data_IF_970647213821
#
_entry.id   IF_970647213821
#
_cell.length_a   1.000
_cell.length_b   1.000
_cell.length_c   1.000
_cell.angle_alpha   90.00
_cell.angle_beta   90.00
_cell.angle_gamma   90.00
#
_symmetry.space_group_name_H-M   'P 1'
#
loop_
_entity.id
_entity.type
_entity.pdbx_description
1 polymer ?
#
# COMPACT_ATOMS: atom_id res chain seq x y z
N UNK A 1 65.01 -12.43 -21.79
CA UNK A 1 66.59 -11.78 -21.36
C UNK A 1 66.87 -11.39 -20.36
N UNK A 2 67.73 -12.01 -18.97
CA UNK A 2 67.84 -11.45 -17.77
C UNK A 2 66.75 -11.58 -16.29
N UNK A 3 66.43 -12.75 -15.24
CA UNK A 3 67.27 -13.13 -14.10
C UNK A 3 68.54 -12.10 -13.92
N UNK A 4 67.91 -12.28 -12.49
CA UNK A 4 68.37 -12.12 -11.34
C UNK A 4 67.65 -12.01 -10.10
N UNK A 5 67.82 -12.78 -9.31
CA UNK A 5 68.79 -13.76 -8.42
C UNK A 5 68.27 -13.45 -6.82
N UNK A 6 67.56 -13.76 -5.87
CA UNK A 6 68.03 -14.22 -4.43
C UNK A 6 68.22 -13.47 -3.00
N UNK A 7 67.73 -13.29 -2.07
CA UNK A 7 68.61 -13.64 -0.97
C UNK A 7 67.50 -13.78 0.37
N UNK A 8 68.06 -15.53 0.52
CA UNK A 8 67.53 -15.86 1.59
C UNK A 8 68.62 -15.02 2.95
N UNK A 9 67.67 -14.69 4.28
CA UNK A 9 68.41 -15.06 5.74
C UNK A 9 67.44 -14.99 6.44
N UNK A 10 66.75 -15.47 7.53
CA UNK A 10 66.78 -16.40 7.82
C UNK A 10 67.69 -15.87 9.72
N UNK A 11 66.78 -15.67 10.16
CA UNK A 11 66.87 -15.92 11.98
C UNK A 11 65.88 -16.14 12.54
N UNK A 12 66.02 -17.54 13.68
CA UNK A 12 65.05 -17.98 14.84
C UNK A 12 65.59 -17.03 16.02
N UNK A 13 64.44 -16.75 16.97
CA UNK A 13 64.49 -17.24 18.26
C UNK A 13 62.59 -16.69 18.72
N UNK A 14 62.52 -17.07 19.24
CA UNK A 14 62.62 -17.93 21.15
C UNK A 14 61.60 -17.55 21.88
N UNK A 15 60.92 -18.25 21.80
CA UNK A 15 59.48 -18.29 23.47
C UNK A 15 59.50 -17.52 24.14
N UNK A 16 58.41 -16.86 24.60
CA UNK A 16 57.93 -16.72 26.04
C UNK A 16 56.59 -17.06 25.99
N UNK A 17 56.07 -18.04 26.81
CA UNK A 17 54.81 -18.49 27.51
C UNK A 17 54.53 -17.41 28.42
N UNK A 18 53.32 -16.68 28.32
CA UNK A 18 52.61 -16.36 29.47
C UNK A 18 51.57 -16.03 29.16
N UNK A 19 50.77 -17.64 30.01
CA UNK A 19 49.36 -17.63 30.43
C UNK A 19 48.49 -16.63 30.88
N UNK A 20 47.84 -16.01 30.48
CA UNK A 20 46.97 -15.43 31.59
C UNK A 20 45.17 -15.32 30.93
N UNK A 21 44.74 -16.46 31.90
CA UNK A 21 43.44 -16.79 32.05
C UNK A 21 42.85 -14.73 32.47
N UNK A 22 41.98 -14.89 31.07
CA UNK A 22 40.98 -13.70 31.50
C UNK A 22 39.75 -13.70 30.80
N UNK A 23 38.62 -14.16 31.53
CA UNK A 23 37.24 -14.90 31.32
C UNK A 23 36.86 -13.77 30.41
N UNK A 24 36.31 -14.37 29.01
CA UNK A 24 35.71 -14.00 28.31
C UNK A 24 34.39 -14.08 28.78
N UNK A 25 33.72 -12.76 29.47
CA UNK A 25 32.66 -12.53 29.23
C UNK A 25 31.63 -12.01 27.90
N UNK A 26 30.95 -13.06 27.10
CA UNK A 26 30.22 -13.19 26.16
C UNK A 26 29.32 -11.73 25.96
N UNK A 27 29.69 -10.83 25.79
CA UNK A 27 28.40 -9.93 25.06
C UNK A 27 27.91 -10.33 24.10
N UNK A 28 26.85 -11.25 23.73
CA UNK A 28 25.87 -11.45 22.56
C UNK A 28 24.65 -11.72 22.57
N UNK A 29 24.12 -10.31 23.22
CA UNK A 29 22.61 -9.92 22.86
C UNK A 29 22.26 -8.62 21.91
N UNK A 30 22.87 -8.47 20.99
CA UNK A 30 22.48 -6.71 21.07
C UNK A 30 22.13 -7.31 19.42
N UNK A 31 22.42 -7.62 18.90
CA UNK A 31 22.16 -7.72 17.06
C UNK A 31 20.92 -8.22 16.60
N UNK A 32 20.24 -9.13 17.42
CA UNK A 32 19.25 -9.94 16.77
C UNK A 32 18.08 -9.22 16.83
N UNK A 33 17.53 -8.47 17.68
CA UNK A 33 16.45 -7.64 17.93
C UNK A 33 16.59 -6.64 16.41
N UNK A 34 17.30 -6.05 16.13
CA UNK A 34 17.30 -4.82 14.72
C UNK A 34 17.33 -5.59 13.99
N UNK A 35 17.46 -6.53 14.06
CA UNK A 35 17.19 -7.59 12.45
C UNK A 35 15.37 -8.16 12.41
N UNK A 36 15.32 -8.25 13.44
CA UNK A 36 13.72 -9.01 13.59
C UNK A 36 12.53 -7.50 13.42
N UNK A 37 12.88 -6.48 13.52
CA UNK A 37 11.99 -5.41 13.42
C UNK A 37 12.08 -5.01 12.33
N UNK A 38 13.15 -4.88 11.43
CA UNK A 38 13.52 -4.41 10.07
C UNK A 38 12.26 -5.35 8.98
N UNK A 39 12.57 -6.61 9.24
CA UNK A 39 11.59 -7.75 8.79
C UNK A 39 10.49 -7.93 8.75
N UNK A 40 9.87 -7.49 10.19
CA UNK A 40 8.83 -7.26 10.72
C UNK A 40 7.73 -5.71 9.84
N UNK A 41 8.92 -4.61 9.41
CA UNK A 41 8.50 -3.60 9.04
C UNK A 41 8.10 -4.20 7.07
N UNK A 42 9.42 -4.84 6.81
CA UNK A 42 8.97 -5.09 5.65
C UNK A 42 7.98 -6.21 5.07
N UNK A 43 7.21 -6.80 6.00
CA UNK A 43 6.04 -7.76 5.57
C UNK A 43 4.67 -7.39 5.93
N UNK A 44 4.12 -6.20 6.05
CA UNK A 44 3.30 -5.08 6.53
C UNK A 44 2.68 -4.55 4.93
N UNK A 45 1.46 -5.86 4.31
CA UNK A 45 1.19 -5.64 3.10
C UNK A 45 0.22 -4.58 3.34
N UNK A 46 -0.14 -3.44 2.16
CA UNK A 46 -1.14 -2.05 1.89
C UNK A 46 -2.50 -3.20 2.32
N UNK A 47 -2.74 -1.95 3.85
CA UNK A 47 -4.09 -1.95 3.97
C UNK A 47 -4.94 -1.56 3.50
N UNK A 48 -6.25 -1.98 3.61
CA UNK A 48 -7.21 -1.12 3.01
C UNK A 48 -8.21 -1.29 4.03
N UNK A 49 -9.08 -0.27 3.93
CA UNK A 49 -10.13 -0.18 5.32
C UNK A 49 -11.32 1.08 5.31
N UNK A 50 -12.40 0.59 5.76
CA UNK A 50 -13.83 1.43 5.58
C UNK A 50 -13.69 2.58 6.60
N UNK A 51 -14.17 3.17 6.26
CA UNK A 51 -14.14 4.95 6.96
C UNK A 51 -15.49 5.76 6.56
N UNK A 52 -15.90 6.48 7.90
CA UNK A 52 -16.88 7.23 7.42
C UNK A 52 -16.64 8.69 6.96
N UNK A 53 -17.65 9.19 5.94
CA UNK A 53 -16.85 10.29 4.93
C UNK A 53 -18.10 11.19 4.89
N UNK A 54 -17.93 11.96 4.17
CA UNK A 54 -19.08 13.06 4.03
C UNK A 54 -20.70 12.38 2.49
N UNK A 55 -19.55 11.08 1.98
CA UNK A 55 -19.93 10.31 0.81
C UNK A 55 -20.79 8.92 1.98
N UNK A 56 -20.80 9.19 3.13
CA UNK A 56 -20.87 8.11 4.08
C UNK A 56 -19.76 6.79 3.89
N UNK A 57 -20.18 5.93 3.93
CA UNK A 57 -18.84 4.80 4.19
C UNK A 57 -18.07 4.06 3.10
N UNK A 58 -16.85 4.60 2.87
CA UNK A 58 -15.65 4.45 1.17
C UNK A 58 -14.83 3.63 2.03
N UNK A 59 -13.92 2.91 0.94
CA UNK A 59 -12.69 2.31 1.09
C UNK A 59 -11.91 3.67 1.27
N UNK A 60 -10.48 3.68 2.42
CA UNK A 60 -9.72 4.41 2.14
C UNK A 60 -8.36 3.03 2.60
N UNK A 61 -6.78 3.79 2.39
CA UNK A 61 -6.05 3.39 2.19
C UNK A 61 -5.61 3.17 3.61
N UNK A 62 -4.23 2.81 3.88
CA UNK A 62 -3.62 2.60 5.68
C UNK A 62 -3.22 4.03 6.43
N UNK A 63 -3.33 4.86 5.75
CA UNK A 63 -3.27 6.71 6.30
C UNK A 63 -4.60 7.31 6.21
N UNK A 64 -5.72 6.70 5.82
CA UNK A 64 -7.05 7.06 5.96
C UNK A 64 -7.94 8.04 4.61
N UNK A 65 -6.61 7.82 2.93
CA UNK A 65 -7.09 8.42 2.02
C UNK A 65 -8.05 7.75 1.48
N UNK A 66 -9.62 8.35 0.85
CA UNK A 66 -10.15 7.80 0.05
C UNK A 66 -9.63 7.21 -0.99
N UNK A 67 -10.23 5.93 -1.33
CA UNK A 67 -9.89 4.96 -2.26
C UNK A 67 -10.85 5.14 -3.40
N UNK A 68 -10.21 5.09 -4.84
CA UNK A 68 -11.74 5.63 -5.74
C UNK A 68 -11.10 4.42 -7.00
N UNK A 69 -12.02 4.21 -7.70
CA UNK A 69 -12.23 3.40 -8.98
C UNK A 69 -12.17 4.60 -9.59
N UNK A 70 -11.58 3.89 -11.44
CA UNK A 70 -11.98 4.63 -12.32
C UNK A 70 -12.76 4.30 -13.70
N UNK A 71 -13.55 5.04 -13.99
CA UNK A 71 -14.97 4.46 -14.66
C UNK A 71 -14.17 3.94 -16.07
N UNK A 72 -12.85 4.16 -16.64
CA UNK A 72 -12.08 3.55 -17.79
C UNK A 72 -11.35 2.13 -17.72
N UNK A 73 -11.06 2.00 -16.60
CA UNK A 73 -10.60 0.68 -16.28
C UNK A 73 -11.67 -0.44 -16.55
N UNK A 74 -11.10 -1.81 -17.41
CA UNK A 74 -11.60 -2.57 -18.28
C UNK A 74 -10.74 -4.10 -17.01
N UNK A 75 -11.94 -5.07 -16.94
CA UNK A 75 -11.33 -6.26 -17.11
C UNK A 75 -10.16 -6.34 -15.84
N UNK A 76 -10.72 -5.83 -14.69
CA UNK A 76 -9.49 -5.49 -13.47
C UNK A 76 -8.16 -4.93 -13.88
N UNK A 77 -8.53 -4.25 -15.28
CA UNK A 77 -6.82 -3.50 -15.12
C UNK A 77 -6.56 -1.88 -15.52
N UNK A 78 -5.70 -1.67 -15.07
CA UNK A 78 -5.59 -0.32 -15.11
C UNK A 78 -5.42 0.47 -16.54
N UNK A 79 -6.53 1.67 -16.83
CA UNK A 79 -6.17 2.43 -17.85
C UNK A 79 -5.34 3.64 -17.67
N UNK A 80 -5.34 4.07 -15.99
CA UNK A 80 -4.25 5.29 -15.88
C UNK A 80 -2.90 5.05 -15.70
N UNK A 81 -2.64 5.72 -16.72
CA UNK A 81 -0.88 5.75 -16.89
C UNK A 81 -0.22 7.20 -17.28
N UNK A 82 0.82 7.05 -16.45
CA UNK A 82 2.00 8.88 -17.04
C UNK A 82 0.57 9.73 -16.38
N UNK A 83 0.39 11.03 -17.12
CA UNK A 83 0.01 11.94 -16.12
C UNK A 83 -1.44 11.67 -15.61
N UNK A 84 -2.07 10.60 -15.86
CA UNK A 84 -3.08 10.26 -15.31
C UNK A 84 -2.54 9.85 -13.54
N UNK A 85 -1.84 9.25 -13.79
CA UNK A 85 -0.83 8.44 -12.52
C UNK A 85 -0.45 9.08 -11.56
N UNK A 86 -0.29 10.53 -12.05
CA UNK A 86 0.08 11.56 -11.50
C UNK A 86 -0.20 12.31 -10.18
N UNK A 87 -2.03 12.42 -10.96
CA UNK A 87 -2.68 12.91 -10.35
C UNK A 87 -4.11 11.86 -9.62
N UNK A 88 -4.00 10.49 -9.97
CA UNK A 88 -4.08 9.30 -9.16
C UNK A 88 -3.45 8.67 -8.61
N UNK A 89 -2.77 8.44 -7.96
CA UNK A 89 -1.69 7.70 -7.78
C UNK A 89 -2.29 5.83 -7.77
N UNK A 90 -1.86 5.17 -8.46
CA UNK A 90 -2.31 3.80 -8.14
C UNK A 90 -1.84 3.49 -6.97
N UNK A 91 -2.85 2.42 -5.99
CA UNK A 91 -2.23 2.00 -4.79
C UNK A 91 -1.50 0.88 -5.05
N UNK A 92 -0.27 1.00 -4.93
CA UNK A 92 0.69 0.17 -5.64
C UNK A 92 0.71 -1.03 -4.21
N UNK A 93 1.15 -2.69 -4.23
CA UNK A 93 0.92 -3.38 -3.35
C UNK A 93 2.01 -3.42 -3.08
N UNK A 94 2.91 -3.51 -1.32
CA UNK A 94 4.07 -3.98 -1.33
C UNK A 94 3.61 -5.24 -0.75
N UNK A 95 3.04 -6.60 -1.13
CA UNK A 95 2.71 -7.76 -0.71
C UNK A 95 1.36 -8.02 -0.81
N UNK A 96 1.11 -9.33 0.04
CA UNK A 96 -0.54 -8.80 -0.28
C UNK A 96 -0.87 -7.82 0.52
N UNK A 97 -2.23 -7.58 -0.45
CA UNK A 97 -2.58 -6.58 0.66
C UNK A 97 -3.89 -7.41 1.80
N UNK A 98 -3.97 -6.24 2.92
CA UNK A 98 -4.36 -6.27 4.33
C UNK A 98 -5.77 -5.97 4.01
N UNK A 99 -7.53 -6.77 4.65
CA UNK A 99 -8.50 -6.06 4.49
C UNK A 99 -8.48 -5.28 5.86
N UNK A 100 -9.06 -4.37 6.46
CA UNK A 100 -8.95 -4.14 8.03
C UNK A 100 -9.99 -3.42 8.23
N UNK A 101 -11.03 -3.04 9.23
CA UNK A 101 -12.11 -1.94 10.03
C UNK A 101 -13.02 -2.47 8.44
N UNK A 102 -13.87 -3.24 8.47
CA UNK A 102 -14.80 -3.22 7.71
C UNK A 102 -14.54 -3.62 6.39
N UNK A 103 -13.51 -3.95 5.70
CA UNK A 103 -13.07 -4.02 4.11
C UNK A 103 -13.15 -5.74 4.02
N UNK A 104 -13.61 -6.08 2.99
CA UNK A 104 -14.03 -7.85 2.71
C UNK A 104 -12.92 -8.14 2.31
N UNK A 105 -11.70 -9.06 2.80
CA UNK A 105 -10.53 -9.36 2.64
C UNK A 105 -11.05 -10.56 1.20
N UNK A 106 -12.05 -11.35 0.85
CA UNK A 106 -12.54 -12.05 -0.07
C UNK A 106 -12.19 -10.62 -1.57
N UNK A 107 -12.75 -9.79 -1.34
CA UNK A 107 -12.71 -8.78 -2.17
C UNK A 107 -11.34 -8.13 -2.80
N UNK A 108 -10.19 -8.22 -1.93
CA UNK A 108 -9.22 -8.17 -2.10
C UNK A 108 -8.32 -8.72 -3.37
N UNK A 109 -7.80 -8.38 -4.59
CA UNK A 109 -6.92 -8.89 -5.35
C UNK A 109 -5.90 -7.52 -5.17
N UNK A 110 -4.98 -8.21 -6.68
CA UNK A 110 -3.99 -7.60 -6.89
C UNK A 110 -4.02 -7.23 -8.27
N UNK A 111 -3.45 -6.63 -9.40
CA UNK A 111 -3.32 -6.49 -10.78
C UNK A 111 -2.05 -6.09 -11.17
N UNK A 112 -1.22 -6.52 -12.33
CA UNK A 112 -0.22 -6.53 -13.01
C UNK A 112 -0.80 -5.45 -14.00
N UNK A 113 -0.13 -3.76 -13.78
CA UNK A 113 0.44 -2.23 -14.31
C UNK A 113 1.00 -2.85 -15.72
N UNK A 114 1.00 -1.58 -16.76
CA UNK A 114 2.16 -1.77 -17.90
C UNK A 114 3.06 -1.65 -17.07
N UNK A 115 3.47 -0.84 -16.12
CA UNK A 115 4.95 -0.76 -15.39
C UNK A 115 5.27 -1.76 -14.82
N UNK A 116 4.81 -3.00 -14.99
CA UNK A 116 5.10 -4.10 -13.95
C UNK A 116 5.01 -3.76 -12.88
N UNK A 117 4.26 -3.29 -11.85
CA UNK A 117 4.45 -2.83 -10.28
C UNK A 117 2.54 -3.55 -10.45
N UNK A 118 2.57 -3.86 -9.32
CA UNK A 118 1.21 -4.65 -8.63
C UNK A 118 0.62 -3.71 -7.98
N UNK A 119 -0.67 -3.76 -8.95
CA UNK A 119 -1.67 -2.37 -7.61
C UNK A 119 -2.85 -3.22 -7.50
N UNK A 120 -3.46 -2.53 -6.11
CA UNK A 120 -4.34 -3.73 -5.16
C UNK A 120 -6.12 -3.06 -6.07
N UNK A 121 -6.73 -4.34 -6.25
CA UNK A 121 -7.80 -4.10 -6.48
C UNK A 121 -9.13 -4.66 -5.45
N UNK A 122 -9.94 -3.87 -5.71
CA UNK A 122 -11.04 -4.23 -4.96
C UNK A 122 -12.26 -4.68 -6.00
N UNK A 123 -12.73 -5.65 -5.54
CA UNK A 123 -13.64 -6.25 -6.06
C UNK A 123 -13.58 -5.70 -7.70
N UNK A 124 -12.10 -6.51 -8.43
CA UNK A 124 -11.91 -6.26 -9.64
C UNK A 124 -11.68 -4.99 -10.10
N UNK A 125 -12.17 -4.09 -9.58
CA UNK A 125 -11.63 -2.49 -9.89
C UNK A 125 -10.06 -2.16 -9.16
N UNK A 126 -9.69 -1.77 -9.67
CA UNK A 126 -7.80 -1.45 -10.15
C UNK A 126 -8.05 0.00 -8.29
N UNK A 127 -7.37 0.50 -7.89
CA UNK A 127 -7.79 1.07 -6.55
C UNK A 127 -6.15 2.40 -6.63
N UNK A 128 -7.19 3.80 -6.29
CA UNK A 128 -6.51 4.96 -6.46
C UNK A 128 -6.92 5.80 -5.38
N UNK A 129 -5.53 6.54 -5.03
CA UNK A 129 -5.74 7.72 -4.70
C UNK A 129 -5.85 8.82 -5.09
N UNK A 130 -6.37 10.32 -4.49
CA UNK A 130 -6.30 11.22 -5.11
C UNK A 130 -5.36 12.43 -4.66
N UNK A 131 -4.66 13.56 -5.26
CA UNK A 131 -3.76 13.86 -4.68
C UNK A 131 -4.19 15.16 -4.55
N UNK A 132 -5.52 15.51 -4.75
CA UNK A 132 -5.55 17.16 -3.91
C UNK A 132 -6.62 16.16 -2.23
N UNK A 133 -6.59 14.88 -2.11
CA UNK A 133 -7.38 14.53 -0.76
C UNK A 133 -5.93 14.36 0.06
N UNK A 134 -5.53 15.76 1.01
CA UNK A 134 -4.49 16.21 1.30
C UNK A 134 -4.64 15.83 2.99
N UNK A 135 -6.17 15.29 3.49
CA UNK A 135 -6.21 14.58 4.64
C UNK A 135 -7.42 13.64 4.19
N UNK A 136 -7.33 13.09 5.60
CA UNK A 136 -8.27 11.79 6.38
C UNK A 136 -9.54 12.30 5.77
N UNK A 137 -10.50 11.26 5.11
CA UNK A 137 -12.17 11.60 5.36
C UNK A 137 -12.45 12.57 3.81
N UNK A 138 -11.39 13.31 3.63
CA UNK A 138 -11.90 14.13 1.98
C UNK A 138 -12.04 12.63 0.65
N UNK A 139 -12.92 13.46 0.16
CA UNK A 139 -13.46 12.80 -1.49
C UNK A 139 -13.54 13.80 -2.28
N UNK A 140 -12.31 14.44 -2.81
CA UNK A 140 -12.41 15.71 -3.74
C UNK A 140 -12.54 15.30 -5.30
N UNK A 141 -12.06 13.89 -4.82
CA UNK A 141 -12.29 13.12 -6.58
C UNK A 141 -13.38 12.37 -6.83
N UNK A 142 -14.28 13.01 -5.81
CA UNK A 142 -15.74 12.28 -6.61
C UNK A 142 -16.18 12.48 -7.82
N UNK A 143 -16.93 11.92 -8.59
CA UNK A 143 -17.43 12.52 -9.53
C UNK A 143 -16.86 13.32 -10.73
N UNK A 144 -15.41 12.85 -10.93
CA UNK A 144 -14.36 13.75 -11.33
C UNK A 144 -14.41 13.18 -12.97
N UNK A 145 -15.01 13.89 -13.64
CA UNK A 145 -15.11 13.14 -15.28
C UNK A 145 -14.08 13.86 -15.97
N UNK A 146 -12.41 13.08 -15.38
CA UNK A 146 -11.31 13.71 -16.61
C UNK A 146 -10.51 12.24 -16.78
N UNK A 147 -9.69 12.18 -17.71
CA UNK A 147 -8.62 11.38 -18.49
C UNK A 147 -9.67 10.16 -19.46
N UNK A 148 -11.11 11.23 -19.30
CA UNK A 148 -11.75 10.54 -20.34
C UNK A 148 -12.92 9.55 -19.94
N UNK A 149 -13.22 9.33 -18.71
CA UNK A 149 -14.34 9.00 -17.56
C UNK A 149 -14.03 9.26 -16.13
N UNK A 150 -15.15 9.28 -15.69
CA UNK A 150 -15.47 9.61 -14.44
C UNK A 150 -14.91 8.45 -13.17
N UNK A 151 -14.76 9.04 -12.22
CA UNK A 151 -13.78 8.61 -10.90
C UNK A 151 -15.05 8.66 -9.74
N UNK A 152 -14.91 7.60 -9.06
CA UNK A 152 -15.92 7.39 -7.73
C UNK A 152 -15.16 6.80 -6.51
N UNK A 153 -15.63 6.91 -5.15
CA UNK A 153 -14.98 6.43 -4.49
C UNK A 153 -15.89 4.91 -3.56
N UNK A 154 -15.40 4.33 -3.70
CA UNK A 154 -15.58 2.65 -3.57
C UNK A 154 -16.24 2.75 -2.09
N UNK A 155 -17.32 2.09 -2.36
CA UNK A 155 -18.14 1.55 -0.96
C UNK A 155 -17.20 0.41 -0.38
N UNK A 156 -17.68 -0.40 0.65
CA UNK A 156 -17.59 -1.44 1.50
C UNK A 156 -18.07 -2.96 0.75
N UNK A 157 -19.13 -2.60 -0.14
CA UNK A 157 -19.24 -3.49 -1.11
C UNK A 157 -18.43 -3.74 -2.39
N UNK A 158 -17.38 -2.60 -2.89
CA UNK A 158 -16.58 -2.56 -3.98
C UNK A 158 -17.31 -2.19 -4.84
N UNK A 159 -18.36 -1.49 -5.16
CA UNK A 159 -19.37 -0.76 -6.39
C UNK A 159 -18.61 0.87 -6.22
N UNK A 160 -19.11 1.78 -6.80
CA UNK A 160 -19.33 3.16 -6.89
C UNK A 160 -19.84 3.76 -5.75
N UNK A 161 -19.48 4.64 -5.12
CA UNK A 161 -20.57 5.12 -4.40
C UNK A 161 -21.37 6.34 -5.14
N UNK A 162 -22.72 6.34 -5.62
CA UNK A 162 -23.15 7.28 -5.99
C UNK A 162 -23.76 8.56 -4.86
N UNK A 163 -23.67 9.37 -5.10
CA UNK A 163 -24.26 10.87 -3.81
C UNK A 163 -25.64 9.78 -4.06
N UNK A 164 -26.69 9.35 -2.95
CA UNK A 164 -27.72 9.17 -2.60
C UNK A 164 -28.20 10.64 -2.84
N UNK A 165 -29.07 10.37 -4.23
CA UNK A 165 -30.30 11.26 -4.76
C UNK A 165 -31.41 11.29 -3.68
N UNK A 166 -31.53 12.30 -3.15
CA UNK A 166 -32.85 12.26 -1.97
C UNK A 166 -33.97 11.99 -2.80
N UNK A 167 -34.47 11.10 -3.04
CA UNK A 167 -35.57 10.43 -3.72
C UNK A 167 -36.49 10.82 -2.31
N UNK A 168 -36.67 11.62 -1.66
CA UNK A 168 -37.59 12.08 -0.43
C UNK A 168 -38.51 12.12 -1.34
N UNK A 169 -39.34 11.10 -1.93
CA UNK A 169 -41.04 11.12 -2.69
C UNK A 169 -41.37 10.49 -1.44
N UNK A 170 -42.07 11.22 -0.28
CA UNK A 170 -42.53 11.24 0.40
C UNK A 170 -44.08 10.64 0.34
N UNK A 171 -44.69 9.41 0.41
CA UNK A 171 -45.81 9.41 0.09
C UNK A 171 -47.00 9.65 0.73
N UNK A 172 -47.35 10.74 0.87
CA UNK A 172 -48.59 11.86 1.34
C UNK A 172 -49.70 10.89 1.21
N UNK A 173 -49.92 10.49 2.41
CA UNK A 173 -50.94 9.56 2.95
C UNK A 173 -52.36 10.38 2.12
N UNK A 174 -53.00 9.72 1.02
CA UNK A 174 -54.34 10.13 0.59
C UNK A 174 -55.47 10.79 1.43
N UNK A 175 -55.85 12.27 1.41
CA UNK A 175 -56.91 12.59 2.11
C UNK A 175 -58.05 12.09 1.63
N UNK A 176 -58.61 11.43 2.78
CA UNK A 176 -60.35 10.92 3.05
C UNK A 176 -60.89 12.37 2.56
N UNK A 177 -61.51 12.59 1.49
CA UNK A 177 -62.55 13.39 0.80
C UNK A 177 -64.08 12.46 1.02
N UNK A 178 -64.84 13.41 1.57
CA UNK A 178 -66.48 12.85 1.56
C UNK A 178 -67.38 12.45 0.38
#
# INVERSE_FOLDING_TARGET
MRLHKYFLLGVTAIVAMAAMTGAALATTHTTTALSDRATRSASGGVKVAVANTGLGRVLVDGRGRTLYLFGKDKHGRSACSGKCAGFWPPLIASGKPLATAGAKASLLGTTKRTDGRLQVTYNHHPLYTFVKDTRKGQTNGEELDVFGAEWYAVSAAGAKVEEATSSGGDPSPGGYGY
#
